data_IF_050044532318
#
_entry.id   IF_050044532318
#
_cell.length_a   1.000
_cell.length_b   1.000
_cell.length_c   1.000
_cell.angle_alpha   90.00
_cell.angle_beta   90.00
_cell.angle_gamma   90.00
#
_symmetry.space_group_name_H-M   'P 1'
#
loop_
_entity.id
_entity.type
_entity.pdbx_description
1 polymer ?
#
# COMPACT_ATOMS: atom_id res chain seq x y z
N UNK A 1 -13.32 -0.95 -23.57
CA UNK A 1 -12.65 -0.74 -21.55
C UNK A 1 -11.92 0.31 -21.63
N UNK A 2 -12.11 1.41 -20.63
CA UNK A 2 -11.01 2.26 -20.30
C UNK A 2 -9.56 2.38 -19.75
N UNK A 3 -8.35 2.68 -20.50
CA UNK A 3 -7.15 2.62 -20.12
C UNK A 3 -7.25 2.74 -18.62
N UNK A 4 -6.63 2.02 -18.18
CA UNK A 4 -6.46 2.42 -16.26
C UNK A 4 -5.80 3.83 -16.10
N UNK A 5 -4.87 4.54 -16.76
CA UNK A 5 -4.27 5.62 -16.64
C UNK A 5 -5.73 6.87 -17.24
N UNK A 6 -6.53 6.60 -17.66
CA UNK A 6 -7.37 7.61 -17.75
C UNK A 6 -9.34 7.16 -17.16
N UNK A 7 -9.13 6.15 -16.25
CA UNK A 7 -10.17 5.86 -15.80
C UNK A 7 -9.90 6.84 -14.33
N UNK A 8 -10.87 7.30 -13.55
CA UNK A 8 -11.20 7.82 -12.76
C UNK A 8 -10.23 7.48 -11.39
N UNK A 9 -9.27 8.17 -10.67
CA UNK A 9 -8.09 8.15 -9.87
C UNK A 9 -8.81 6.95 -8.65
N UNK A 10 -8.02 6.19 -8.16
CA UNK A 10 -8.33 5.24 -7.47
C UNK A 10 -7.77 5.93 -5.79
N UNK A 11 -8.23 5.65 -4.65
CA UNK A 11 -7.79 6.61 -3.62
C UNK A 11 -6.78 4.93 -3.08
N UNK A 12 -5.84 5.29 -2.41
CA UNK A 12 -5.15 4.46 -1.29
C UNK A 12 -4.72 5.48 -0.43
N UNK A 13 -4.60 4.80 0.76
CA UNK A 13 -4.91 5.52 2.26
C UNK A 13 -3.21 4.97 2.76
N UNK A 14 -2.51 5.83 3.54
CA UNK A 14 -0.99 5.13 4.69
C UNK A 14 -1.17 5.59 5.51
N UNK A 15 -1.49 5.04 6.62
CA UNK A 15 -1.52 4.36 7.68
C UNK A 15 -0.95 5.23 9.04
N UNK A 16 0.81 4.67 8.95
CA UNK A 16 1.41 4.47 9.87
C UNK A 16 2.42 5.54 10.13
N UNK A 17 3.03 6.34 11.20
CA UNK A 17 3.31 7.37 11.64
C UNK A 17 4.46 7.53 10.58
N UNK A 18 5.55 6.93 10.41
CA UNK A 18 6.94 6.49 10.20
C UNK A 18 6.72 6.84 8.50
N UNK A 19 5.85 6.49 7.76
CA UNK A 19 5.14 6.56 6.48
C UNK A 19 5.24 7.89 6.04
N UNK A 20 5.38 9.05 7.13
CA UNK A 20 4.50 10.27 6.06
C UNK A 20 5.94 10.78 5.45
N UNK A 21 7.15 11.16 6.11
CA UNK A 21 8.28 11.40 5.82
C UNK A 21 8.93 10.97 4.20
N UNK A 22 8.30 9.14 4.02
CA UNK A 22 8.88 9.05 2.89
C UNK A 22 7.85 8.70 2.12
N UNK A 23 7.01 8.37 2.12
CA UNK A 23 6.09 8.76 1.26
C UNK A 23 6.00 10.41 0.51
N UNK A 24 6.42 11.54 1.36
CA UNK A 24 6.26 13.06 0.98
C UNK A 24 7.80 12.77 -0.33
N UNK A 25 9.12 12.08 0.11
CA UNK A 25 10.36 12.20 -0.41
C UNK A 25 10.55 11.17 -1.11
N UNK A 26 10.29 10.72 -1.89
CA UNK A 26 10.63 9.03 -2.09
C UNK A 26 9.60 9.32 -3.44
N UNK A 27 10.31 9.28 -4.41
CA UNK A 27 10.06 9.25 -5.92
C UNK A 27 9.21 8.11 -6.37
N UNK A 28 9.62 6.98 -5.91
CA UNK A 28 8.81 5.49 -6.17
C UNK A 28 8.54 5.42 -4.67
N UNK A 29 7.32 5.05 -4.10
CA UNK A 29 6.35 4.25 -2.71
C UNK A 29 6.19 3.18 -2.89
N UNK A 30 6.31 2.11 -1.58
CA UNK A 30 5.59 0.81 -1.71
C UNK A 30 4.58 1.45 -0.44
N UNK A 31 3.25 0.46 -0.72
CA UNK A 31 2.14 0.21 0.72
C UNK A 31 1.57 -0.88 0.24
N UNK A 32 0.49 -1.22 1.19
CA UNK A 32 -0.14 -2.05 1.45
C UNK A 32 -1.58 -1.79 1.38
N UNK A 33 -2.43 -2.91 0.34
CA UNK A 33 -3.62 -2.84 0.61
C UNK A 33 -4.22 -4.76 1.03
N UNK A 34 -5.35 -4.22 1.59
CA UNK A 34 -6.28 -5.62 1.93
C UNK A 34 -6.92 -6.08 0.64
N UNK A 35 -7.51 -7.47 0.42
CA UNK A 35 -7.52 -8.27 -0.34
C UNK A 35 -9.07 -7.09 -0.88
N UNK A 36 -9.94 -7.35 0.25
CA UNK A 36 -11.16 -6.33 0.31
C UNK A 36 -10.91 -4.96 -0.08
N UNK A 37 -9.89 -3.75 0.02
CA UNK A 37 -9.70 -3.36 -0.34
C UNK A 37 -9.56 -2.91 -2.11
N UNK A 38 -8.52 -3.76 -2.50
CA UNK A 38 -8.07 -3.90 -3.84
C UNK A 38 -9.39 -4.64 -4.82
N UNK A 39 -9.94 -5.73 -4.04
CA UNK A 39 -11.32 -6.00 -4.63
C UNK A 39 -12.71 -4.90 -5.25
N UNK A 40 -12.52 -4.00 -4.09
CA UNK A 40 -13.48 -2.73 -3.99
C UNK A 40 -13.23 -1.83 -5.12
N UNK A 41 -11.83 -1.54 -4.88
CA UNK A 41 -11.35 -0.25 -5.54
C UNK A 41 -10.88 -0.90 -7.02
N UNK A 42 -10.34 -1.87 -7.41
CA UNK A 42 -10.03 -2.62 -8.53
C UNK A 42 -8.59 -2.39 -9.47
N UNK A 43 -7.47 -2.05 -7.75
CA UNK A 43 -6.47 -1.19 -8.79
C UNK A 43 -6.06 -2.07 -9.41
N UNK A 44 -5.08 -1.88 -10.21
CA UNK A 44 -4.61 -2.55 -11.09
C UNK A 44 -3.44 -1.49 -12.01
N UNK A 45 -2.07 -1.76 -11.99
CA UNK A 45 -1.41 -1.33 -12.29
C UNK A 45 -1.49 -0.10 -13.51
N UNK A 46 -0.90 1.26 -14.14
CA UNK A 46 -1.13 1.71 -14.49
C UNK A 46 -2.38 3.11 -14.14
N UNK A 47 -3.29 2.21 -13.09
CA UNK A 47 -4.78 3.51 -12.49
C UNK A 47 -3.57 4.82 -11.68
N UNK A 48 -4.14 5.46 -11.93
CA UNK A 48 -3.78 7.17 -11.43
C UNK A 48 -4.65 6.67 -9.61
N UNK A 49 -3.71 7.76 -9.08
CA UNK A 49 -4.26 7.44 -7.41
C UNK A 49 -4.22 8.95 -7.00
N UNK A 50 -4.92 8.84 -5.83
CA UNK A 50 -5.24 9.76 -4.94
C UNK A 50 -4.08 9.40 -3.66
N UNK A 51 -3.32 9.64 -3.54
CA UNK A 51 -2.60 9.19 -2.43
C UNK A 51 -3.05 9.84 -1.44
N UNK A 52 -3.16 9.44 -0.11
CA UNK A 52 -3.86 9.88 1.39
C UNK A 52 -3.04 9.28 1.93
N UNK A 53 -2.29 10.72 3.71
CA UNK A 53 -1.87 9.65 4.27
C UNK A 53 -2.84 10.12 5.65
N UNK A 54 -3.41 9.62 6.18
CA UNK A 54 -4.66 9.04 7.06
C UNK A 54 -5.62 10.03 6.44
N UNK A 55 -6.23 10.93 6.78
CA UNK A 55 -7.43 11.73 5.71
C UNK A 55 -7.04 12.57 5.32
N UNK A 56 -5.51 13.43 5.51
CA UNK A 56 -4.95 14.10 4.09
C UNK A 56 -4.76 13.47 3.16
N UNK A 57 -5.07 14.49 1.71
CA UNK A 57 -4.44 14.17 0.55
C UNK A 57 -3.26 14.99 0.53
N UNK A 58 -2.11 13.81 0.26
CA UNK A 58 -0.76 13.93 -0.05
C UNK A 58 -0.29 14.26 -1.57
N UNK A 59 -0.99 13.85 -2.25
CA UNK A 59 -0.80 13.91 -3.56
C UNK A 59 -2.01 13.08 -4.88
N UNK A 60 -1.00 12.84 -6.02
CA UNK A 60 -1.69 11.87 -6.75
C UNK A 60 0.21 10.92 -7.73
N UNK A 61 -0.53 9.77 -7.88
CA UNK A 61 0.33 8.90 -8.32
C UNK A 61 -0.43 7.95 -9.39
N UNK A 62 0.52 7.21 -9.60
CA UNK A 62 0.29 6.27 -10.31
C UNK A 62 0.74 4.66 -10.01
N UNK A 63 -0.36 3.93 -10.12
CA UNK A 63 0.21 2.48 -9.44
C UNK A 63 1.16 1.69 -10.94
N UNK A 64 2.56 0.94 -10.23
CA UNK A 64 3.40 0.72 -11.19
C UNK A 64 3.29 -0.93 -10.81
N UNK A 65 2.55 -1.86 -9.68
CA UNK A 65 2.89 -3.27 -9.72
C UNK A 65 1.67 -2.94 -8.71
N UNK A 66 0.92 -4.45 -8.55
CA UNK A 66 0.12 -4.67 -7.59
C UNK A 66 0.54 -6.47 -7.42
N UNK A 67 0.89 -6.82 -6.64
CA UNK A 67 1.40 -8.28 -6.78
C UNK A 67 0.93 -9.01 -4.83
N UNK A 68 0.48 -10.07 -5.02
CA UNK A 68 0.07 -10.67 -3.35
C UNK A 68 0.88 -10.93 -2.52
N UNK A 69 1.10 -10.98 -1.37
CA UNK A 69 2.35 -11.05 -0.29
C UNK A 69 1.46 -11.81 0.63
N UNK A 70 2.47 -11.95 1.52
CA UNK A 70 2.14 -12.09 3.18
C UNK A 70 3.02 -12.03 4.43
N UNK A 71 2.52 -11.94 5.03
CA UNK A 71 3.32 -11.48 6.53
C UNK A 71 4.75 -12.09 6.79
N UNK A 72 5.05 -13.06 6.20
CA UNK A 72 6.10 -14.18 6.34
C UNK A 72 7.31 -13.41 5.06
N UNK A 73 6.36 -13.29 4.31
CA UNK A 73 7.33 -12.49 2.70
C UNK A 73 7.90 -11.47 3.07
N UNK A 74 7.37 -10.99 3.97
CA UNK A 74 8.10 -9.25 4.35
C UNK A 74 9.44 -9.81 4.58
N UNK A 75 10.60 -8.39 4.40
CA UNK A 75 11.50 -9.06 4.72
C UNK A 75 12.05 -7.26 5.34
N UNK A 76 13.07 -7.55 5.90
CA UNK A 76 13.76 -6.22 6.56
C UNK A 76 13.58 -4.97 5.30
N UNK A 77 14.21 -5.39 4.22
CA UNK A 77 14.02 -4.59 2.88
C UNK A 77 12.86 -4.04 2.94
N UNK A 78 11.92 -4.60 2.99
CA UNK A 78 10.17 -3.84 2.95
C UNK A 78 10.21 -3.04 4.13
N UNK A 79 10.74 -3.44 5.71
CA UNK A 79 10.18 -2.14 6.33
C UNK A 79 10.79 -1.11 6.43
N UNK A 80 12.45 -1.11 5.97
CA UNK A 80 13.15 0.07 5.75
C UNK A 80 12.90 1.08 4.32
N UNK A 81 11.74 0.38 3.48
CA UNK A 81 11.33 0.90 2.48
C UNK A 81 10.33 2.10 2.91
N UNK A 82 9.10 1.13 3.30
CA UNK A 82 8.23 1.33 4.18
C UNK A 82 8.12 2.48 5.10
N UNK A 83 8.95 2.58 5.55
CA UNK A 83 9.53 3.45 7.18
C UNK A 83 9.60 3.09 8.39
N UNK A 84 9.41 2.08 8.24
CA UNK A 84 9.13 1.20 9.51
C UNK A 84 10.45 0.96 10.10
N UNK A 85 10.52 0.74 11.96
CA UNK A 85 11.73 0.42 12.69
C UNK A 85 12.62 -0.84 12.35
N UNK A 86 11.84 -1.85 12.01
CA UNK A 86 12.12 -2.76 11.33
C UNK A 86 10.59 -4.19 10.60
N UNK A 87 11.52 -5.17 10.46
CA UNK A 87 10.22 -6.08 10.15
C UNK A 87 9.07 -6.52 11.04
N UNK A 88 9.86 -7.13 12.20
CA UNK A 88 8.29 -6.98 13.38
C UNK A 88 7.65 -5.96 13.36
N UNK A 89 7.55 -4.61 13.77
CA UNK A 89 7.31 -3.46 13.83
C UNK A 89 6.21 -3.73 12.94
N UNK A 90 6.64 -3.50 11.27
CA UNK A 90 5.91 -3.55 10.10
C UNK A 90 5.11 -5.01 10.10
N UNK A 91 5.11 -6.01 10.81
CA UNK A 91 4.52 -7.02 10.11
C UNK A 91 3.04 -7.08 11.41
N UNK A 92 3.52 -6.57 12.71
CA UNK A 92 2.27 -6.28 13.78
C UNK A 92 1.16 -5.20 13.41
N UNK A 93 2.05 -3.92 12.55
CA UNK A 93 1.13 -2.69 12.39
C UNK A 93 -0.01 -3.40 11.02
N UNK A 94 0.62 -4.17 9.97
CA UNK A 94 0.01 -4.44 8.92
C UNK A 94 -0.98 -5.82 9.09
N UNK A 95 -1.15 -6.36 10.70
CA UNK A 95 -1.71 -7.60 11.10
C UNK A 95 -3.05 -6.81 12.04
N UNK A 96 -2.96 -5.36 12.69
CA UNK A 96 -3.44 -4.70 13.10
C UNK A 96 -4.41 -3.77 12.14
N UNK A 97 -4.07 -3.80 11.12
CA UNK A 97 -4.45 -2.72 10.36
C UNK A 97 -5.43 -3.22 8.98
N UNK A 98 -4.07 -3.79 7.87
CA UNK A 98 -4.70 -4.36 6.64
C UNK A 98 -5.60 -5.64 6.90
N UNK A 99 -4.56 -6.63 7.69
CA UNK A 99 -5.70 -7.81 8.02
C UNK A 99 -6.46 -7.76 9.20
N UNK A 100 -7.01 -6.56 9.54
CA UNK A 100 -7.82 -6.76 10.83
C UNK A 100 -8.97 -7.70 10.21
N UNK A 101 -9.20 -8.29 11.01
CA UNK A 101 -10.54 -9.62 10.70
C UNK A 101 -10.05 -10.05 10.46
N UNK A 102 -8.58 -10.67 9.52
CA UNK A 102 -8.74 -11.78 9.21
C UNK A 102 -8.55 -13.27 9.85
N UNK A 103 -9.07 -14.40 9.50
CA UNK A 103 -9.47 -15.44 10.51
C UNK A 103 -7.90 -16.40 11.25
N UNK A 104 -7.37 -15.79 9.69
CA UNK A 104 -5.78 -16.41 10.30
C UNK A 104 -4.66 -15.50 9.51
N UNK A 105 -4.64 -14.13 10.28
CA UNK A 105 -3.07 -13.12 9.80
C UNK A 105 -2.26 -13.29 9.05
N UNK A 106 -1.38 -14.83 9.87
CA UNK A 106 -0.54 -15.30 9.39
C UNK A 106 -0.27 -15.61 7.43
N UNK A 107 -1.48 -16.44 7.44
CA UNK A 107 -1.40 -17.12 6.12
C UNK A 107 -2.29 -15.90 5.29
N UNK A 108 -2.98 -15.16 5.91
CA UNK A 108 -3.99 -14.34 5.13
C UNK A 108 -3.09 -13.40 3.85
N UNK A 109 -3.31 -13.49 2.47
CA UNK A 109 -3.11 -12.70 1.64
C UNK A 109 -3.44 -11.56 1.27
N UNK A 110 -2.68 -10.61 1.09
CA UNK A 110 -2.21 -9.43 1.07
C UNK A 110 -1.71 -8.61 -0.23
N UNK A 111 -1.77 -7.34 -0.59
CA UNK A 111 -1.14 -6.70 -1.92
C UNK A 111 -0.25 -5.90 -1.58
N UNK A 112 1.09 -6.24 -1.84
CA UNK A 112 1.91 -4.75 -2.13
C UNK A 112 1.43 -4.26 -3.18
N UNK A 113 1.95 -3.13 -2.93
CA UNK A 113 1.57 -1.73 -4.22
C UNK A 113 2.99 -0.93 -4.14
N UNK A 114 3.41 -0.82 -5.38
CA UNK A 114 4.15 0.47 -5.97
C UNK A 114 3.72 1.64 -6.50
N UNK A 115 3.97 2.32 -6.61
CA UNK A 115 3.14 3.48 -7.28
C UNK A 115 4.64 4.65 -7.37
N UNK A 116 4.70 5.89 -8.44
CA UNK A 116 5.49 6.62 -8.27
C UNK A 116 4.12 7.76 -8.75
N UNK A 117 5.03 9.43 -7.94
CA UNK A 117 4.35 10.48 -8.02
C UNK A 117 4.04 10.73 -9.30
N UNK A 118 2.96 11.50 -9.69
CA UNK A 118 2.65 12.02 -10.69
C UNK A 118 2.91 13.65 -11.07
#
# INVERSE_FOLDING_TARGET
MIPPNIAPPKTVVVSYPGAEDKVRKQYVYQTYVSEGELSRNRIVPGNRLIVKFRDEIVGEGQAILVEPTTLEKLTPYDAMIGGYENVDAMRKHLADTILKGARKAAEAPFFRLLFRWL
#
